data_IF_821136729060
#
_entry.id   IF_821136729060
#
_cell.length_a   1.000
_cell.length_b   1.000
_cell.length_c   1.000
_cell.angle_alpha   90.00
_cell.angle_beta   90.00
_cell.angle_gamma   90.00
#
_symmetry.space_group_name_H-M   'P 1'
#
loop_
_entity.id
_entity.type
_entity.pdbx_description
1 polymer ?
#
# COMPACT_ATOMS: atom_id res chain seq x y z
N UNK A 1 35.77 -20.67 16.42
CA UNK A 1 34.92 -19.84 15.09
C UNK A 1 33.12 -20.52 15.44
N UNK A 2 33.09 -20.35 16.50
CA UNK A 2 31.31 -20.83 16.64
C UNK A 2 30.73 -18.73 16.48
N UNK A 3 31.32 -18.18 16.52
CA UNK A 3 30.35 -16.59 16.32
C UNK A 3 29.67 -16.53 15.28
N UNK A 4 30.81 -17.16 14.23
CA UNK A 4 30.37 -16.50 13.06
C UNK A 4 29.21 -17.47 12.58
N UNK A 5 29.08 -18.47 12.75
CA UNK A 5 28.13 -19.39 12.74
C UNK A 5 26.75 -18.99 13.15
N UNK A 6 27.08 -18.93 14.66
CA UNK A 6 25.91 -17.84 15.19
C UNK A 6 25.61 -16.73 14.40
N UNK A 7 26.37 -15.68 13.73
CA UNK A 7 25.62 -14.68 13.26
C UNK A 7 24.65 -15.09 11.70
N UNK A 8 25.20 -16.34 11.42
CA UNK A 8 24.89 -16.37 10.08
C UNK A 8 23.26 -17.16 10.61
N UNK A 9 22.80 -17.93 11.64
CA UNK A 9 21.78 -18.39 11.68
C UNK A 9 20.82 -17.60 11.84
N UNK A 10 21.64 -16.23 12.82
CA UNK A 10 20.47 -15.60 12.87
C UNK A 10 19.71 -14.69 11.69
N UNK A 11 20.91 -14.26 10.95
CA UNK A 11 20.71 -13.27 9.52
C UNK A 11 19.17 -14.50 8.99
N UNK A 12 19.86 -15.57 9.07
CA UNK A 12 18.73 -16.23 8.06
C UNK A 12 17.58 -16.54 8.62
N UNK A 13 17.15 -16.66 9.80
CA UNK A 13 16.12 -16.47 11.09
C UNK A 13 15.23 -14.99 10.56
N UNK A 14 16.06 -14.01 10.26
CA UNK A 14 15.53 -12.75 10.17
C UNK A 14 14.23 -12.61 8.56
N UNK A 15 14.78 -13.61 7.80
CA UNK A 15 14.57 -13.40 6.15
C UNK A 15 13.03 -14.60 6.52
N UNK A 16 12.92 -14.97 6.67
CA UNK A 16 11.61 -15.80 6.92
C UNK A 16 10.72 -15.65 7.64
N UNK A 17 10.65 -13.91 8.26
CA UNK A 17 9.27 -13.45 9.10
C UNK A 17 8.88 -12.62 8.15
N UNK A 18 9.57 -11.90 7.17
CA UNK A 18 8.84 -10.84 6.42
C UNK A 18 8.24 -11.61 5.40
N UNK A 19 7.67 -12.41 5.13
CA UNK A 19 6.75 -13.29 4.40
C UNK A 19 5.44 -13.91 4.79
N UNK A 20 4.68 -13.09 5.82
CA UNK A 20 3.33 -13.02 6.19
C UNK A 20 2.33 -12.13 5.37
N UNK A 21 2.57 -12.53 4.44
CA UNK A 21 1.08 -11.60 3.13
C UNK A 21 -0.02 -12.10 3.45
N UNK A 22 -0.48 -11.57 4.52
CA UNK A 22 -2.34 -12.37 4.97
C UNK A 22 -3.11 -11.70 3.93
N UNK A 23 -3.38 -12.35 2.79
CA UNK A 23 -3.91 -12.43 1.25
C UNK A 23 -5.20 -12.73 1.53
N UNK A 24 -5.93 -12.27 2.57
CA UNK A 24 -7.21 -12.27 2.07
C UNK A 24 -8.16 -11.31 1.34
N UNK A 25 -8.40 -12.39 0.25
CA UNK A 25 -8.46 -12.09 -1.06
C UNK A 25 -10.26 -11.28 -0.63
N UNK A 26 -10.28 -10.21 -1.30
CA UNK A 26 -11.77 -9.39 -1.40
C UNK A 26 -12.76 -10.01 -2.10
N UNK A 27 -13.74 -10.69 -1.18
CA UNK A 27 -14.69 -10.91 -1.98
C UNK A 27 -15.63 -9.43 -2.56
N UNK A 28 -15.30 -9.58 -3.88
CA UNK A 28 -16.22 -8.64 -4.88
C UNK A 28 -17.63 -9.03 -4.73
N UNK A 29 -18.79 -8.43 -3.70
CA UNK A 29 -20.07 -8.29 -3.84
C UNK A 29 -19.99 -6.81 -4.65
N UNK A 30 -20.39 -7.27 -6.18
CA UNK A 30 -20.98 -6.33 -6.73
C UNK A 30 -21.85 -5.11 -6.05
N UNK A 31 -21.76 -3.98 -5.46
CA UNK A 31 -22.61 -3.00 -5.12
C UNK A 31 -23.20 -2.35 -6.23
N UNK A 32 -24.04 -1.58 -6.90
CA UNK A 32 -24.75 -0.70 -7.99
C UNK A 32 -24.02 0.15 -7.63
N UNK A 33 -23.46 1.18 -8.38
CA UNK A 33 -22.98 2.55 -8.06
C UNK A 33 -23.67 3.44 -8.31
N UNK A 34 -24.26 3.85 -6.75
CA UNK A 34 -25.19 4.87 -6.37
C UNK A 34 -24.59 5.50 -5.05
N UNK A 35 -23.28 6.05 -5.22
CA UNK A 35 -23.32 7.14 -4.62
C UNK A 35 -22.65 8.00 -4.85
N UNK A 36 -23.19 9.84 -5.64
CA UNK A 36 -22.93 10.75 -5.58
C UNK A 36 -22.13 10.92 -4.53
N UNK A 37 -20.58 11.43 -4.66
CA UNK A 37 -19.70 11.41 -3.92
C UNK A 37 -20.16 13.16 -3.62
N UNK A 38 -20.62 13.39 -2.46
CA UNK A 38 -20.64 14.31 -2.08
C UNK A 38 -19.51 15.72 -1.83
N UNK A 39 -19.63 16.49 -2.91
CA UNK A 39 -18.80 17.49 -3.20
C UNK A 39 -17.79 18.53 -2.15
N UNK A 40 -17.39 17.63 -1.19
CA UNK A 40 -16.60 17.73 -0.02
C UNK A 40 -15.31 18.30 -0.73
N UNK A 41 -14.55 19.53 -0.27
CA UNK A 41 -12.69 19.57 0.08
C UNK A 41 -12.56 17.91 0.09
N UNK A 42 -12.01 17.66 -1.10
CA UNK A 42 -10.92 16.00 0.01
C UNK A 42 -9.51 16.59 -0.21
N UNK A 43 -8.70 15.88 0.66
CA UNK A 43 -7.11 16.52 1.41
C UNK A 43 -6.56 16.55 -0.01
N UNK A 44 -5.33 16.94 -0.27
CA UNK A 44 -4.80 17.20 -1.23
C UNK A 44 -3.32 17.39 -0.91
N UNK A 45 -1.85 16.72 -1.84
CA UNK A 45 -0.92 16.61 -0.96
C UNK A 45 0.32 16.59 -2.06
N UNK A 46 1.52 16.02 -1.34
CA UNK A 46 2.45 15.34 -2.32
C UNK A 46 3.07 14.06 -1.10
N UNK A 47 3.45 13.08 -1.45
CA UNK A 47 3.58 12.03 -1.19
C UNK A 47 5.27 12.42 -0.79
N UNK A 48 6.08 11.46 -0.08
CA UNK A 48 7.42 11.22 0.48
C UNK A 48 8.40 11.83 -0.49
N UNK A 49 7.76 10.79 -2.12
CA UNK A 49 8.29 10.91 -3.19
C UNK A 49 7.86 11.72 -4.52
N UNK A 50 6.73 12.74 -3.62
CA UNK A 50 6.95 14.15 -4.24
C UNK A 50 6.07 13.71 -5.77
N UNK A 51 5.24 12.38 -5.62
CA UNK A 51 4.08 12.47 -6.63
C UNK A 51 2.74 13.62 -5.22
N UNK A 52 1.69 13.87 -6.32
CA UNK A 52 0.54 14.38 -6.17
C UNK A 52 0.21 13.47 -5.65
N UNK A 53 -1.27 14.01 -4.33
CA UNK A 53 -2.10 12.35 -4.00
C UNK A 53 -3.83 13.36 -4.22
N UNK A 54 -4.54 13.39 -4.08
CA UNK A 54 -6.03 13.45 -3.77
C UNK A 54 -6.66 12.31 -3.04
N UNK A 55 -7.53 12.65 -2.27
CA UNK A 55 -8.40 11.69 -1.32
C UNK A 55 -8.00 11.06 0.03
N UNK A 56 -8.27 10.24 0.62
CA UNK A 56 -8.09 9.57 1.93
C UNK A 56 -6.74 8.69 2.14
N UNK A 57 -6.05 8.94 2.55
CA UNK A 57 -4.54 7.98 2.36
C UNK A 57 -4.99 6.81 2.75
N UNK A 58 -6.37 6.58 3.65
CA UNK A 58 -6.72 4.93 4.33
C UNK A 58 -7.65 4.41 3.48
N UNK A 59 -7.84 5.03 2.25
CA UNK A 59 -8.66 4.53 1.12
C UNK A 59 -8.49 2.89 0.86
N UNK A 60 -9.61 2.27 0.22
CA UNK A 60 -9.32 0.41 0.53
C UNK A 60 -8.98 0.77 -0.71
N UNK A 61 -9.50 1.37 -2.05
CA UNK A 61 -8.72 1.42 -3.40
C UNK A 61 -7.91 2.71 -3.50
N UNK A 62 -7.05 2.75 -4.49
CA UNK A 62 -6.03 3.94 -4.69
C UNK A 62 -5.67 4.04 -6.19
N UNK A 63 -6.43 5.00 -6.90
CA UNK A 63 -6.07 5.31 -8.20
C UNK A 63 -4.68 5.64 -8.49
N UNK A 64 -4.08 5.16 -9.43
CA UNK A 64 -2.94 5.95 -10.48
C UNK A 64 -3.09 6.57 -11.37
N UNK A 65 -2.76 7.92 -11.59
CA UNK A 65 -3.11 8.73 -13.13
C UNK A 65 -1.64 8.69 -13.77
N UNK A 66 -0.95 8.22 -14.78
CA UNK A 66 -0.26 8.42 -15.34
C UNK A 66 -0.53 9.16 -16.47
N UNK A 67 -0.16 10.71 -16.38
CA UNK A 67 -0.32 11.76 -17.15
C UNK A 67 0.87 12.08 -17.79
N UNK A 68 0.70 12.58 -19.42
CA UNK A 68 1.74 13.30 -19.73
C UNK A 68 1.11 14.76 -20.39
N UNK A 69 1.89 16.08 -20.24
CA UNK A 69 1.77 17.06 -20.23
C UNK A 69 2.61 17.60 -21.67
N UNK A 70 2.23 18.05 -23.16
CA UNK A 70 2.90 18.12 -24.23
C UNK A 70 3.02 19.37 -24.08
#
# INVERSE_FOLDING_TARGET
>A
MPKRLLLIIALAALSLAACSQNTTAPTNTLVPPTATPKAGKLPSGFTEQGFPYKGNANSPVTLWEFSEFQ
#
